data_IF_007081007314
#
_entry.id   IF_007081007314
#
_cell.length_a   1.000
_cell.length_b   1.000
_cell.length_c   1.000
_cell.angle_alpha   90.00
_cell.angle_beta   90.00
_cell.angle_gamma   90.00
#
_symmetry.space_group_name_H-M   'P 1'
#
loop_
_entity.id
_entity.type
_entity.pdbx_description
1 polymer ?
#
# COMPACT_ATOMS: atom_id res chain seq x y z
N UNK A 1 -8.92 -10.14 -7.32
CA UNK A 1 -8.44 -8.59 -7.73
C UNK A 1 -8.89 -7.63 -6.98
N UNK A 2 -10.15 -7.43 -6.99
CA UNK A 2 -11.10 -6.53 -6.46
C UNK A 2 -10.37 -5.95 -5.55
N UNK A 3 -10.64 -6.67 -4.15
CA UNK A 3 -10.14 -6.61 -3.01
C UNK A 3 -8.20 -6.41 -2.75
N UNK A 4 -7.64 -6.58 -3.59
CA UNK A 4 -6.00 -6.83 -3.88
C UNK A 4 -5.76 -5.70 -4.34
N UNK A 5 -7.07 -4.96 -5.32
CA UNK A 5 -6.47 -4.19 -5.92
C UNK A 5 -7.06 -2.48 -4.95
N UNK A 6 -7.74 -2.70 -4.16
CA UNK A 6 -8.48 -1.93 -3.10
C UNK A 6 -7.29 -1.12 -1.89
N UNK A 7 -5.98 -2.29 -1.62
CA UNK A 7 -5.28 -1.90 -0.57
C UNK A 7 -3.98 -0.63 -1.53
N UNK A 8 -3.74 -1.02 -2.15
CA UNK A 8 -2.91 -0.41 -3.90
C UNK A 8 -3.31 0.99 -3.85
N UNK A 9 -4.99 1.42 -3.86
CA UNK A 9 -4.88 2.70 -3.76
C UNK A 9 -5.38 3.46 -2.79
N UNK A 10 -5.08 3.28 -1.55
CA UNK A 10 -5.77 3.53 0.04
C UNK A 10 -4.75 4.54 0.26
N UNK A 11 -4.05 4.76 0.68
CA UNK A 11 -2.51 5.34 0.58
C UNK A 11 -2.58 6.53 0.17
N UNK A 12 -3.07 7.35 -0.89
CA UNK A 12 -2.65 8.24 -1.75
C UNK A 12 -3.95 9.01 -1.54
N UNK A 13 -3.88 9.96 -0.18
CA UNK A 13 -5.06 10.80 0.33
C UNK A 13 -4.26 12.29 0.75
N UNK A 14 -3.27 12.30 0.04
CA UNK A 14 -3.30 13.95 0.54
C UNK A 14 -2.93 13.75 -1.21
N UNK A 15 -3.95 15.26 -1.60
CA UNK A 15 -4.13 16.16 -3.24
C UNK A 15 -4.56 15.21 -4.30
N UNK A 16 -5.87 15.16 -4.35
CA UNK A 16 -6.60 15.32 -5.77
C UNK A 16 -8.20 15.20 -5.33
N UNK A 17 -8.72 16.68 -5.44
CA UNK A 17 -10.61 15.87 -5.70
C UNK A 17 -10.39 16.08 -7.00
N UNK A 18 -11.76 15.62 -6.60
CA UNK A 18 -12.87 14.73 -8.58
C UNK A 18 -12.09 13.54 -9.11
N UNK A 19 -12.04 12.45 -8.40
CA UNK A 19 -12.76 11.14 -9.41
C UNK A 19 -13.90 10.62 -8.95
N UNK A 20 -14.81 10.52 -10.28
CA UNK A 20 -16.00 9.75 -10.15
C UNK A 20 -16.43 8.45 -9.44
N UNK A 21 -17.26 8.33 -8.71
CA UNK A 21 -17.98 7.25 -7.97
C UNK A 21 -18.34 5.93 -8.32
N UNK A 22 -16.59 5.43 -8.90
CA UNK A 22 -17.15 3.94 -9.03
C UNK A 22 -15.69 3.78 -7.29
N UNK A 23 -16.17 3.50 -6.56
CA UNK A 23 -15.98 2.73 -5.21
C UNK A 23 -15.12 3.60 -4.71
N UNK A 24 -15.18 4.47 -3.65
CA UNK A 24 -14.78 5.23 -2.75
C UNK A 24 -15.02 4.82 -1.81
N UNK A 25 -13.50 4.71 -1.56
CA UNK A 25 -13.49 3.62 0.45
C UNK A 25 -14.67 4.56 1.11
N UNK A 26 -15.08 3.51 1.96
CA UNK A 26 -15.51 4.89 3.31
C UNK A 26 -14.79 5.51 4.02
N UNK A 27 -14.85 6.93 4.54
CA UNK A 27 -14.38 7.80 5.08
C UNK A 27 -13.64 7.42 6.70
N UNK A 28 -14.43 6.60 6.69
CA UNK A 28 -14.20 5.75 8.76
C UNK A 28 -12.88 4.92 8.07
N UNK A 29 -13.03 3.78 7.00
CA UNK A 29 -11.71 3.16 7.11
C UNK A 29 -10.62 4.11 6.28
N UNK A 30 -10.60 4.71 5.19
CA UNK A 30 -9.63 5.77 4.83
C UNK A 30 -8.66 6.26 6.17
N UNK A 31 -9.57 7.00 7.41
CA UNK A 31 -9.26 7.66 8.43
C UNK A 31 -8.21 6.82 9.11
N UNK A 32 -8.64 5.30 9.37
CA UNK A 32 -8.56 3.92 9.57
C UNK A 32 -6.91 3.62 9.24
N UNK A 33 -6.57 3.48 8.14
CA UNK A 33 -5.64 3.54 7.15
C UNK A 33 -4.69 4.24 7.30
N UNK A 34 -4.82 5.80 7.16
CA UNK A 34 -3.74 6.88 7.35
C UNK A 34 -3.44 6.81 8.56
N UNK A 35 -4.07 6.17 10.17
CA UNK A 35 -3.86 6.10 11.38
C UNK A 35 -2.61 5.09 11.76
N UNK A 36 -2.60 3.91 10.75
CA UNK A 36 -2.50 2.75 11.59
C UNK A 36 -0.78 3.16 10.11
N UNK A 37 -0.97 3.95 9.07
CA UNK A 37 0.27 4.38 8.50
C UNK A 37 1.49 5.31 9.54
N UNK A 38 0.67 6.15 10.28
CA UNK A 38 1.05 7.11 11.05
C UNK A 38 1.41 6.09 12.27
N UNK A 39 1.01 5.49 12.60
CA UNK A 39 1.81 4.79 13.32
C UNK A 39 2.70 3.47 13.46
N UNK A 40 2.29 3.26 12.24
CA UNK A 40 3.93 2.51 11.51
C UNK A 40 4.84 3.34 11.73
N UNK A 41 5.14 4.74 10.73
CA UNK A 41 6.07 5.60 11.15
C UNK A 41 6.40 5.84 12.31
N UNK A 42 6.07 6.40 12.98
CA UNK A 42 5.93 6.58 14.31
C UNK A 42 6.44 5.15 15.10
N UNK A 43 6.10 3.60 14.76
CA UNK A 43 6.94 2.61 15.71
C UNK A 43 8.15 2.28 15.13
N UNK A 44 8.57 2.75 13.89
CA UNK A 44 9.61 2.17 13.15
C UNK A 44 10.50 3.63 13.77
N UNK A 45 10.47 4.88 13.97
CA UNK A 45 10.75 6.02 14.56
C UNK A 45 11.59 6.64 13.03
N UNK A 46 11.04 6.91 12.22
CA UNK A 46 11.20 6.99 10.98
C UNK A 46 11.56 8.20 11.06
N UNK A 47 12.91 8.79 10.53
CA UNK A 47 13.46 10.49 10.65
C UNK A 47 12.23 11.42 9.41
N UNK A 48 12.22 12.50 9.48
CA UNK A 48 11.21 13.49 8.58
C UNK A 48 12.01 12.86 7.21
N UNK A 49 13.34 12.31 6.76
CA UNK A 49 13.57 12.37 5.34
C UNK A 49 13.72 10.88 5.12
N UNK A 50 13.64 10.21 6.28
CA UNK A 50 13.31 8.65 5.78
C UNK A 50 11.40 8.35 5.71
N UNK A 51 10.92 9.61 6.15
CA UNK A 51 9.44 9.39 6.23
C UNK A 51 8.83 9.94 4.53
N UNK A 52 9.25 11.20 4.08
CA UNK A 52 9.33 11.74 2.78
C UNK A 52 10.17 10.65 1.24
N UNK A 53 10.75 9.57 1.93
CA UNK A 53 11.26 8.68 1.33
C UNK A 53 10.23 7.57 1.13
N UNK A 54 9.98 7.10 2.15
CA UNK A 54 9.08 5.65 1.92
C UNK A 54 7.46 6.43 1.60
N UNK A 55 7.11 7.66 1.61
CA UNK A 55 5.93 8.27 0.83
C UNK A 55 5.98 8.01 -0.30
N UNK A 56 7.34 8.72 -1.10
CA UNK A 56 7.74 8.60 -2.15
C UNK A 56 7.29 7.29 -2.96
N UNK A 57 8.32 6.27 -2.21
CA UNK A 57 8.40 4.95 -2.46
C UNK A 57 6.78 4.30 -2.57
N UNK A 58 6.25 4.48 -1.64
CA UNK A 58 5.07 4.06 -1.51
C UNK A 58 3.79 4.61 -2.73
N UNK A 59 3.80 6.31 -3.08
CA UNK A 59 3.41 6.94 -4.13
C UNK A 59 3.58 6.24 -5.31
N UNK A 60 4.80 5.96 -5.57
CA UNK A 60 5.43 5.00 -7.03
C UNK A 60 4.93 4.07 -7.03
N UNK A 61 4.68 2.58 -5.62
CA UNK A 61 3.97 1.58 -5.93
C UNK A 61 2.49 1.80 -6.34
N UNK A 62 1.86 2.66 -5.73
CA UNK A 62 0.03 2.63 -5.87
C UNK A 62 0.11 3.26 -6.94
N UNK A 63 0.76 3.91 -7.71
CA UNK A 63 0.92 4.38 -9.53
C UNK A 63 0.97 3.53 -10.37
N UNK A 64 2.04 2.68 -9.84
CA UNK A 64 2.19 1.68 -10.87
C UNK A 64 0.88 -0.04 -10.74
N UNK A 65 0.84 -0.34 -9.53
CA UNK A 65 -0.13 -0.54 -9.12
C UNK A 65 -1.76 -0.10 -9.63
N UNK A 66 -2.00 0.99 -9.66
CA UNK A 66 -3.36 1.48 -10.78
C UNK A 66 -3.21 1.39 -12.27
N UNK A 67 -2.23 1.64 -12.38
CA UNK A 67 -2.14 1.57 -13.85
C UNK A 67 -2.11 0.09 -14.29
N UNK A 68 -1.88 -1.16 -13.39
CA UNK A 68 -2.45 -2.59 -13.66
C UNK A 68 -4.35 -2.98 -14.20
N UNK A 69 -4.68 -1.72 -13.14
CA UNK A 69 -6.20 -1.98 -13.24
C UNK A 69 -6.53 -2.28 -15.05
N UNK A 70 -6.33 -1.35 -15.02
CA UNK A 70 -6.56 -0.75 -16.56
C UNK A 70 -5.75 -1.64 -17.59
N UNK A 71 -4.72 -2.16 -17.39
CA UNK A 71 -3.55 -3.07 -17.66
C UNK A 71 -4.17 -4.25 -19.00
N UNK A 72 -3.74 -4.41 -19.79
CA UNK A 72 -4.35 -5.79 -20.96
C UNK A 72 -3.44 -6.79 -20.03
N UNK A 73 -4.31 -8.44 -20.23
CA UNK A 73 -3.51 -9.12 -20.36
C UNK A 73 -4.42 -10.46 -18.96
N UNK A 74 -4.42 -11.57 -18.88
CA UNK A 74 -5.08 -12.57 -17.98
C UNK A 74 -4.86 -12.44 -16.58
N UNK A 75 -5.59 -12.39 -15.50
CA UNK A 75 -5.86 -12.72 -13.94
C UNK A 75 -4.49 -12.79 -13.45
N UNK A 76 -3.80 -13.69 -14.18
CA UNK A 76 -2.67 -14.30 -13.67
C UNK A 76 -1.41 -13.53 -14.19
N UNK A 77 -1.05 -13.37 -15.38
CA UNK A 77 -0.01 -11.88 -15.74
C UNK A 77 -0.01 -10.80 -14.85
N UNK A 78 -1.30 -10.42 -14.82
CA UNK A 78 -1.88 -9.19 -13.93
C UNK A 78 -1.02 -8.95 -12.49
N UNK A 79 -1.59 -10.76 -11.98
CA UNK A 79 -0.76 -11.11 -10.48
C UNK A 79 0.80 -11.01 -10.74
N UNK A 80 0.95 -11.67 -11.62
CA UNK A 80 3.00 -11.84 -11.87
C UNK A 80 3.10 -10.08 -11.29
N UNK A 81 2.85 -9.35 -12.61
CA UNK A 81 3.32 -8.18 -12.61
C UNK A 81 2.98 -7.52 -11.44
N UNK A 82 1.90 -7.39 -10.36
CA UNK A 82 1.87 -7.19 -9.36
C UNK A 82 2.95 -7.50 -7.95
N UNK A 83 3.21 -8.88 -7.85
CA UNK A 83 4.28 -9.36 -7.33
C UNK A 83 5.64 -8.82 -7.67
N UNK A 84 5.87 -8.85 -8.87
CA UNK A 84 7.07 -7.86 -9.18
C UNK A 84 7.20 -6.55 -8.72
N UNK A 85 5.79 -5.78 -8.38
CA UNK A 85 5.73 -4.24 -8.28
C UNK A 85 6.08 -4.53 -6.75
N UNK A 86 5.60 -5.62 -5.94
CA UNK A 86 5.33 -5.93 -4.52
C UNK A 86 7.37 -5.54 -4.13
N UNK A 87 8.07 -6.74 -5.10
CA UNK A 87 9.55 -6.87 -4.48
C UNK A 87 10.26 -5.69 -5.28
N UNK A 88 9.73 -4.83 -5.70
CA UNK A 88 10.74 -3.93 -6.00
C UNK A 88 10.16 -2.64 -4.97
N UNK A 89 8.91 -2.65 -4.63
CA UNK A 89 8.89 -1.56 -3.19
C UNK A 89 9.98 -2.07 -2.14
N UNK A 90 9.64 -3.46 -1.95
CA UNK A 90 10.28 -4.05 -0.91
C UNK A 90 12.32 -3.86 -1.17
N UNK A 91 12.66 -3.88 -2.13
CA UNK A 91 13.87 -3.61 -2.50
C UNK A 91 14.14 -1.60 -2.05
N UNK A 92 13.31 -1.02 -2.56
CA UNK A 92 13.19 0.29 -2.56
C UNK A 92 12.81 0.81 -0.70
N UNK A 93 12.29 -0.04 -0.34
CA UNK A 93 11.86 0.31 1.46
C UNK A 93 13.46 0.31 1.93
N UNK A 94 13.98 -1.02 1.61
CA UNK A 94 15.29 -1.43 2.44
C UNK A 94 16.15 -0.92 2.15
N UNK A 95 16.24 0.34 1.03
CA UNK A 95 17.30 0.88 0.89
C UNK A 95 17.11 2.46 1.39
N UNK A 96 16.33 2.58 1.81
CA UNK A 96 15.71 3.84 2.38
C UNK A 96 15.63 3.27 3.80
N UNK A 97 15.45 2.37 4.53
CA UNK A 97 14.98 2.20 5.81
C UNK A 97 16.39 1.29 6.63
N UNK A 98 16.62 1.08 7.95
CA UNK A 98 17.93 0.65 8.90
C UNK A 98 16.97 -1.36 8.76
N UNK A 99 17.98 -2.23 9.25
CA UNK A 99 16.85 -2.99 9.55
C UNK A 99 16.32 -3.33 10.65
N UNK A 100 15.82 -2.88 11.70
CA UNK A 100 14.98 -2.52 12.57
C UNK A 100 13.74 -2.06 12.20
N UNK A 101 14.00 -0.83 11.47
CA UNK A 101 12.79 0.06 10.70
C UNK A 101 11.85 -1.36 9.57
N UNK A 102 12.92 -1.65 8.93
CA UNK A 102 12.61 -2.61 7.51
C UNK A 102 11.56 -3.57 8.29
N UNK A 103 12.49 -4.51 9.38
CA UNK A 103 11.03 -5.39 10.33
C UNK A 103 9.96 -4.96 10.40
N UNK A 104 9.71 -3.96 11.00
CA UNK A 104 8.73 -3.34 11.37
C UNK A 104 7.74 -3.23 10.20
N UNK A 105 8.26 -2.08 9.34
CA UNK A 105 7.51 -2.12 7.87
C UNK A 105 7.20 -3.38 7.42
N UNK A 106 7.71 -4.63 7.31
CA UNK A 106 7.34 -6.01 6.83
C UNK A 106 5.92 -6.54 7.93
N UNK A 107 6.06 -5.85 9.23
CA UNK A 107 4.91 -6.51 10.59
C UNK A 107 3.71 -5.66 9.75
N UNK A 108 3.94 -4.57 9.52
CA UNK A 108 3.07 -3.60 9.03
C UNK A 108 2.26 -4.00 8.02
N UNK A 109 2.98 -4.79 6.89
CA UNK A 109 2.53 -5.41 5.55
C UNK A 109 1.81 -6.47 6.15
N UNK A 110 2.22 -7.47 6.78
CA UNK A 110 1.85 -8.70 7.18
C UNK A 110 0.55 -8.80 8.02
N UNK A 111 0.36 -7.43 8.51
CA UNK A 111 -0.97 -7.04 9.46
C UNK A 111 -1.92 -6.62 8.33
N UNK A 112 -1.94 -6.35 7.60
CA UNK A 112 -2.60 -5.46 6.66
C UNK A 112 -2.99 -6.87 5.56
N UNK A 113 -2.13 -7.83 5.27
CA UNK A 113 -2.41 -8.88 4.55
C UNK A 113 -3.65 -10.18 5.01
N UNK A 114 -3.06 -10.30 6.33
CA UNK A 114 -4.16 -11.23 7.38
C UNK A 114 -5.40 -10.50 7.87
N UNK A 115 -5.38 -9.31 7.69
CA UNK A 115 -6.38 -8.34 7.84
C UNK A 115 -7.41 -8.77 6.56
N UNK A 116 -7.39 -8.45 5.76
CA UNK A 116 -7.87 -8.34 4.51
C UNK A 116 -8.15 -10.32 4.00
N UNK A 117 -7.00 -11.04 4.06
CA UNK A 117 -7.82 -12.55 4.40
C UNK A 117 -8.78 -12.93 5.50
N UNK A 118 -8.67 -12.26 6.63
CA UNK A 118 -10.11 -12.65 7.48
C UNK A 118 -10.97 -11.76 7.44
N UNK A 119 -10.95 -10.73 6.19
CA UNK A 119 -12.41 -9.92 5.95
C UNK A 119 -12.73 -10.90 4.59
N UNK A 120 -12.23 -11.43 3.99
CA UNK A 120 -12.61 -12.37 2.92
C UNK A 120 -13.29 -13.51 3.05
N UNK A 121 -12.74 -14.14 4.52
CA UNK A 121 -13.09 -15.81 5.13
C UNK A 121 -14.17 -15.15 5.30
N UNK A 122 -14.97 -14.00 6.52
CA UNK A 122 -16.04 -13.67 6.70
C UNK A 122 -16.97 -13.69 5.86
N UNK A 123 -17.08 -13.41 4.06
CA UNK A 123 -17.89 -12.78 3.30
C UNK A 123 -18.19 -14.60 2.81
#
# INVERSE_FOLDING_TARGET
MKTLVTLAACLLLAAATSVKAQGRLPDARKKELLSRYDDFKRKAGLTAGQSEKVDSVNLKFFKSVSALKTASGSKLQRYKRYKALESERDQDMKAVLNDAQYKEYKRFQSAMKDELKAQRNKQ
#
